data_IF_693555783295
#
_entry.id   IF_693555783295
#
_cell.length_a   1.000
_cell.length_b   1.000
_cell.length_c   1.000
_cell.angle_alpha   90.00
_cell.angle_beta   90.00
_cell.angle_gamma   90.00
#
_symmetry.space_group_name_H-M   'P 1'
#
loop_
_entity.id
_entity.type
_entity.pdbx_description
1 polymer ?
#
# COMPACT_ATOMS: atom_id res chain seq x y z
N UNK A 1 -44.17 -2.23 -22.57
CA UNK A 1 -43.36 -3.10 -23.52
C UNK A 1 -41.82 -2.03 -24.19
N UNK A 2 -41.92 -0.82 -24.34
CA UNK A 2 -41.26 -0.29 -24.91
C UNK A 2 -39.81 0.25 -23.77
N UNK A 3 -40.23 0.31 -22.62
CA UNK A 3 -39.37 0.74 -21.65
C UNK A 3 -38.20 -0.87 -21.17
N UNK A 4 -38.59 -2.15 -21.27
CA UNK A 4 -38.27 -3.36 -21.21
C UNK A 4 -37.33 -4.10 -22.45
N UNK A 5 -37.68 -3.04 -23.96
CA UNK A 5 -37.05 -3.40 -25.10
C UNK A 5 -35.40 -2.19 -23.96
N UNK A 6 -35.53 -1.35 -24.22
CA UNK A 6 -34.59 -0.02 -24.24
C UNK A 6 -33.58 -0.35 -22.94
N UNK A 7 -34.37 -1.03 -22.07
CA UNK A 7 -33.37 -1.79 -20.67
C UNK A 7 -32.22 -2.91 -21.38
N UNK A 8 -32.99 -4.06 -22.11
CA UNK A 8 -32.36 -4.79 -22.38
C UNK A 8 -31.36 -4.52 -23.89
N UNK A 9 -31.79 -3.32 -24.88
CA UNK A 9 -31.02 -3.11 -25.25
C UNK A 9 -29.67 -2.30 -24.43
N UNK A 10 -29.59 -1.46 -23.76
CA UNK A 10 -28.86 -1.25 -22.85
C UNK A 10 -27.88 -2.05 -22.27
N UNK A 11 -28.47 -2.97 -21.50
CA UNK A 11 -28.08 -4.37 -21.06
C UNK A 11 -26.65 -4.92 -21.83
N UNK A 12 -27.52 -5.09 -23.30
CA UNK A 12 -26.62 -6.06 -23.92
C UNK A 12 -25.68 -4.60 -24.66
N UNK A 13 -26.09 -3.43 -24.94
CA UNK A 13 -25.07 -2.54 -25.46
C UNK A 13 -23.62 -2.12 -24.01
N UNK A 14 -23.86 -2.37 -22.96
CA UNK A 14 -23.36 -2.24 -21.50
C UNK A 14 -22.14 -3.28 -21.92
N UNK A 15 -22.89 -4.82 -22.04
CA UNK A 15 -22.33 -5.80 -21.97
C UNK A 15 -20.99 -6.01 -22.91
N UNK A 16 -21.67 -5.76 -24.23
CA UNK A 16 -21.16 -5.89 -25.83
C UNK A 16 -19.76 -5.01 -25.55
N UNK A 17 -19.52 -3.80 -24.82
CA UNK A 17 -18.51 -2.88 -25.13
C UNK A 17 -17.96 -3.12 -23.17
N UNK A 18 -18.37 -4.08 -22.35
CA UNK A 18 -17.82 -4.06 -21.16
C UNK A 18 -16.68 -5.74 -21.40
N UNK A 19 -16.99 -6.52 -22.09
CA UNK A 19 -16.42 -7.64 -22.10
C UNK A 19 -14.83 -7.18 -22.82
N UNK A 20 -14.90 -6.35 -23.93
CA UNK A 20 -13.53 -6.18 -24.73
C UNK A 20 -12.63 -5.11 -24.19
N UNK A 21 -13.93 -4.00 -23.33
CA UNK A 21 -12.76 -3.41 -22.23
C UNK A 21 -12.18 -4.05 -20.89
N UNK A 22 -12.87 -5.10 -20.32
CA UNK A 22 -12.08 -5.75 -19.52
C UNK A 22 -10.66 -6.53 -20.39
N UNK A 23 -10.99 -6.93 -21.04
CA UNK A 23 -10.08 -8.30 -22.10
C UNK A 23 -8.77 -6.71 -22.51
N UNK A 24 -9.19 -5.83 -22.97
CA UNK A 24 -8.26 -4.61 -23.15
C UNK A 24 -7.22 -4.83 -22.19
N UNK A 25 -7.92 -4.37 -21.12
CA UNK A 25 -7.18 -4.03 -19.18
C UNK A 25 -6.23 -5.08 -18.75
N UNK A 26 -6.74 -6.61 -19.12
CA UNK A 26 -6.46 -7.51 -18.82
C UNK A 26 -5.16 -8.12 -20.21
N UNK A 27 -4.78 -7.76 -20.97
CA UNK A 27 -3.47 -7.25 -21.80
C UNK A 27 -2.66 -6.61 -21.67
N UNK A 28 -3.31 -5.05 -21.86
CA UNK A 28 -2.30 -4.01 -20.97
C UNK A 28 -1.67 -4.71 -19.76
N UNK A 29 -2.32 -5.39 -18.59
CA UNK A 29 -1.57 -5.27 -17.38
C UNK A 29 -0.74 -6.33 -17.96
N UNK A 30 -0.93 -7.89 -18.49
CA UNK A 30 -0.19 -8.45 -19.08
C UNK A 30 1.02 -8.67 -19.37
N UNK A 31 0.68 -7.86 -21.07
CA UNK A 31 2.21 -7.50 -21.88
C UNK A 31 2.78 -6.24 -21.46
N UNK A 32 2.01 -5.46 -21.07
CA UNK A 32 2.44 -3.96 -20.49
C UNK A 32 3.12 -3.99 -19.01
N UNK A 33 1.81 -4.15 -17.78
CA UNK A 33 2.37 -3.54 -16.97
C UNK A 33 3.24 -5.01 -16.13
N UNK A 34 2.98 -5.92 -15.87
CA UNK A 34 3.49 -7.54 -15.52
C UNK A 34 5.09 -7.27 -15.65
N UNK A 35 5.32 -7.29 -17.39
CA UNK A 35 6.98 -7.28 -17.39
C UNK A 35 7.53 -6.31 -16.87
N UNK A 36 6.51 -4.86 -16.30
CA UNK A 36 7.37 -3.60 -16.38
C UNK A 36 8.02 -3.82 -15.04
N UNK A 37 6.66 -4.12 -13.97
CA UNK A 37 6.65 -4.58 -12.36
C UNK A 37 7.83 -5.44 -12.19
N UNK A 38 8.18 -6.89 -13.02
CA UNK A 38 9.22 -7.86 -12.96
C UNK A 38 10.83 -7.16 -13.52
N UNK A 39 10.35 -6.45 -13.76
CA UNK A 39 11.97 -5.41 -14.46
C UNK A 39 12.29 -4.09 -13.91
N UNK A 40 11.48 -3.38 -12.70
CA UNK A 40 11.55 -2.11 -12.75
C UNK A 40 12.74 -1.52 -12.09
N UNK A 41 13.27 -0.83 -13.16
CA UNK A 41 14.56 0.03 -12.95
C UNK A 41 15.79 -0.38 -13.50
N UNK A 42 15.80 -1.91 -13.59
CA UNK A 42 16.88 -2.26 -14.42
C UNK A 42 16.55 -2.52 -16.17
N UNK A 43 18.16 -1.95 -16.18
CA UNK A 43 19.13 -2.44 -18.23
C UNK A 43 18.61 -3.50 -18.21
N UNK A 44 18.66 -3.51 -19.61
CA UNK A 44 18.64 -5.29 -20.42
C UNK A 44 20.05 -5.85 -20.28
N UNK A 45 21.10 -4.93 -19.91
CA UNK A 45 22.50 -5.65 -19.49
C UNK A 45 22.06 -5.88 -18.19
N UNK A 46 21.86 -5.33 -17.58
CA UNK A 46 21.40 -5.79 -15.67
C UNK A 46 20.67 -7.47 -16.01
N UNK A 47 19.53 -7.40 -16.78
CA UNK A 47 18.33 -8.24 -16.88
C UNK A 47 19.78 -10.26 -17.53
N UNK A 48 20.31 -9.72 -18.38
CA UNK A 48 21.15 -10.65 -19.03
C UNK A 48 22.49 -11.19 -18.16
N UNK A 49 22.79 -10.30 -17.55
CA UNK A 49 24.08 -10.61 -16.77
C UNK A 49 23.49 -11.70 -15.48
N UNK A 50 24.78 -12.21 -15.49
CA UNK A 50 24.98 -13.31 -14.09
C UNK A 50 25.46 -13.18 -12.55
N UNK A 51 24.35 -13.15 -12.15
CA UNK A 51 24.59 -12.61 -10.59
C UNK A 51 24.49 -13.39 -9.69
N UNK A 52 25.24 -13.58 -8.39
CA UNK A 52 25.44 -14.11 -7.25
C UNK A 52 24.04 -14.92 -6.88
N UNK A 53 23.42 -16.04 -6.96
CA UNK A 53 22.16 -16.60 -6.55
C UNK A 53 21.15 -16.74 -7.37
N UNK A 54 21.74 -16.78 -8.44
CA UNK A 54 20.79 -16.95 -9.63
C UNK A 54 21.00 -18.84 -9.79
N UNK A 55 21.45 -19.40 -9.42
CA UNK A 55 21.86 -20.91 -9.39
C UNK A 55 21.11 -21.23 -8.35
N UNK A 56 21.12 -20.22 -6.83
CA UNK A 56 20.44 -20.49 -5.58
C UNK A 56 18.70 -20.27 -5.97
N UNK A 57 18.39 -19.21 -6.07
CA UNK A 57 16.78 -19.21 -6.64
C UNK A 57 16.16 -20.15 -7.40
N UNK A 58 14.85 -20.63 -7.68
CA UNK A 58 14.32 -21.18 -8.36
C UNK A 58 13.78 -20.39 -9.25
N UNK A 59 14.21 -19.97 -10.57
CA UNK A 59 13.04 -19.09 -11.45
C UNK A 59 12.04 -19.81 -12.11
N UNK A 60 11.20 -20.56 -11.30
CA UNK A 60 10.35 -21.49 -11.84
C UNK A 60 9.40 -20.91 -12.83
N UNK A 61 8.47 -19.72 -12.07
CA UNK A 61 7.83 -18.81 -13.29
C UNK A 61 8.46 -17.62 -14.12
N UNK A 62 9.78 -17.39 -13.99
CA UNK A 62 10.61 -16.55 -14.59
C UNK A 62 11.42 -15.58 -13.96
N UNK A 63 12.83 -14.96 -14.41
CA UNK A 63 13.26 -14.18 -13.67
C UNK A 63 12.72 -12.93 -13.44
N UNK A 64 12.21 -12.06 -12.42
CA UNK A 64 12.22 -11.06 -11.77
C UNK A 64 13.39 -9.91 -11.97
N UNK A 65 13.77 -8.78 -12.24
CA UNK A 65 15.43 -8.10 -12.26
C UNK A 65 14.96 -6.44 -11.77
N UNK A 66 14.87 -6.09 -10.69
CA UNK A 66 14.96 -4.62 -9.96
C UNK A 66 16.18 -4.23 -10.05
N UNK A 67 16.45 -3.10 -9.85
CA UNK A 67 16.93 -2.32 -9.49
C UNK A 67 17.03 -0.72 -9.69
N UNK A 68 17.69 -0.12 -8.52
CA UNK A 68 17.67 1.13 -8.00
C UNK A 68 19.38 1.71 -7.85
N UNK A 69 19.51 2.79 -7.90
CA UNK A 69 21.10 3.73 -7.87
C UNK A 69 20.42 4.07 -6.51
N UNK A 70 21.24 4.39 -5.52
CA UNK A 70 21.56 4.48 -4.10
C UNK A 70 22.85 5.95 -4.26
N UNK A 71 22.40 6.91 -3.48
CA UNK A 71 23.70 7.60 -3.33
C UNK A 71 23.88 7.74 -1.98
N UNK A 72 24.78 6.19 -1.78
CA UNK A 72 25.48 6.20 -0.64
C UNK A 72 26.58 5.05 -0.92
N UNK A 73 27.57 4.92 -0.59
CA UNK A 73 29.05 3.79 -0.62
C UNK A 73 28.20 2.59 0.05
N UNK A 74 28.63 1.60 -0.57
CA UNK A 74 28.20 0.11 -0.45
C UNK A 74 27.86 -0.36 0.86
N UNK A 75 28.66 0.25 2.04
CA UNK A 75 29.00 -0.36 3.32
C UNK A 75 27.86 0.28 4.20
N UNK A 76 27.20 1.84 3.21
CA UNK A 76 26.28 2.11 4.34
C UNK A 76 24.84 1.55 3.81
N UNK A 77 24.82 1.09 2.70
CA UNK A 77 23.78 0.92 1.92
C UNK A 77 23.47 -0.72 2.71
N UNK A 78 24.41 -1.41 2.82
CA UNK A 78 24.67 -2.45 3.48
C UNK A 78 24.15 -3.21 4.66
N UNK A 79 24.51 -1.60 5.86
CA UNK A 79 24.22 -1.53 7.18
C UNK A 79 22.74 -1.88 6.90
N UNK A 80 21.83 -1.06 6.41
CA UNK A 80 20.56 -1.09 6.04
C UNK A 80 19.77 -2.27 5.53
N UNK A 81 20.30 -2.72 4.89
CA UNK A 81 19.74 -3.65 4.21
C UNK A 81 20.23 -5.15 4.76
N UNK A 82 21.35 -4.95 5.77
CA UNK A 82 21.15 -6.47 6.50
C UNK A 82 20.48 -6.35 7.40
N UNK A 83 19.81 -5.70 8.17
CA UNK A 83 19.04 -6.01 9.88
C UNK A 83 17.67 -5.82 9.05
N UNK A 84 17.08 -6.25 7.78
CA UNK A 84 15.82 -5.70 7.59
C UNK A 84 15.07 -7.29 8.46
N UNK A 85 14.18 -7.37 8.48
CA UNK A 85 13.57 -8.43 8.97
C UNK A 85 12.38 -7.90 10.26
N UNK A 86 11.06 -8.79 10.45
CA UNK A 86 10.38 -8.39 11.48
C UNK A 86 10.82 -8.91 12.71
N UNK A 87 10.88 -8.04 13.62
CA UNK A 87 11.49 -8.11 14.64
C UNK A 87 13.16 -7.30 15.10
N UNK A 88 13.47 -6.92 13.72
CA UNK A 88 14.24 -6.21 13.63
C UNK A 88 14.10 -4.54 12.53
N UNK A 89 14.94 -4.63 11.57
CA UNK A 89 14.87 -2.99 11.48
C UNK A 89 13.10 -2.69 10.63
N UNK A 90 12.10 -4.18 10.69
CA UNK A 90 11.12 -4.01 9.39
C UNK A 90 11.43 -4.22 7.94
N UNK A 91 10.80 -3.55 7.00
CA UNK A 91 10.67 -3.84 5.94
C UNK A 91 10.85 -2.67 4.66
N UNK A 92 11.30 -1.03 5.49
CA UNK A 92 11.60 0.09 5.38
C UNK A 92 9.99 -0.07 3.90
N UNK A 93 9.00 -0.71 4.33
CA UNK A 93 7.73 -0.58 3.57
C UNK A 93 6.95 0.17 3.91
N UNK A 94 5.64 -0.56 3.56
CA UNK A 94 4.43 0.22 3.94
C UNK A 94 4.15 -0.58 5.53
N UNK A 95 4.69 -0.25 6.61
CA UNK A 95 4.40 -0.91 7.48
C UNK A 95 2.91 -0.88 8.53
N UNK A 96 2.15 -0.03 7.81
CA UNK A 96 0.57 -0.02 8.18
C UNK A 96 -0.29 -0.66 7.27
N UNK A 97 0.47 -0.86 6.12
CA UNK A 97 -0.12 -2.25 5.27
C UNK A 97 0.10 -3.71 6.09
N UNK A 98 1.62 -3.82 6.02
CA UNK A 98 1.86 -5.59 6.61
C UNK A 98 0.83 -5.75 7.77
N UNK A 99 0.70 -4.30 8.67
CA UNK A 99 0.08 -3.96 10.18
C UNK A 99 -1.58 -4.53 9.85
N UNK A 100 -1.98 -4.15 8.62
CA UNK A 100 -3.61 -5.14 8.97
C UNK A 100 -3.62 -6.21 9.26
N UNK A 101 -2.75 -7.29 8.84
CA UNK A 101 -3.01 -8.64 9.30
C UNK A 101 -2.45 -9.23 10.55
N UNK A 102 -1.62 -7.82 11.54
CA UNK A 102 -1.17 -7.99 12.55
C UNK A 102 0.35 -8.79 12.64
N UNK A 103 0.91 -8.35 11.46
CA UNK A 103 2.39 -8.51 11.12
C UNK A 103 3.24 -7.89 12.12
N UNK A 104 3.32 -7.14 13.11
CA UNK A 104 4.14 -6.11 13.70
C UNK A 104 5.40 -5.75 13.36
N UNK A 105 5.27 -5.53 12.06
CA UNK A 105 6.22 -4.77 11.37
C UNK A 105 6.64 -3.58 11.74
N UNK A 106 7.62 -3.09 11.91
CA UNK A 106 7.65 -1.77 12.35
C UNK A 106 9.23 -1.27 12.34
N UNK A 107 9.04 -0.13 10.94
CA UNK A 107 10.91 -0.23 9.87
C UNK A 107 11.72 1.15 11.34
N UNK A 108 12.64 0.72 11.58
CA UNK A 108 14.16 1.54 12.05
C UNK A 108 14.04 2.45 11.07
N UNK A 109 14.24 3.78 11.72
CA UNK A 109 15.08 4.76 11.65
C UNK A 109 17.07 4.95 12.05
N UNK A 110 17.19 3.94 12.42
CA UNK A 110 18.75 3.88 12.64
C UNK A 110 19.37 2.66 12.66
N UNK A 111 20.76 2.61 12.49
CA UNK A 111 21.51 1.39 12.27
C UNK A 111 21.88 0.61 13.66
N UNK A 112 21.13 -0.52 13.81
CA UNK A 112 21.15 -1.17 15.08
C UNK A 112 22.89 -2.15 14.96
N UNK A 113 23.18 -1.94 16.07
CA UNK A 113 25.01 -2.59 16.10
C UNK A 113 24.21 -4.43 16.33
N UNK A 114 23.41 -4.59 17.08
CA UNK A 114 23.02 -6.28 17.34
C UNK A 114 22.12 -6.60 16.11
N UNK A 115 21.69 -6.28 15.20
CA UNK A 115 21.10 -6.35 13.61
C UNK A 115 22.33 -6.54 12.57
N UNK A 116 23.56 -6.28 12.57
CA UNK A 116 24.56 -5.97 12.06
C UNK A 116 25.24 -7.71 11.47
N UNK A 117 25.03 -8.77 12.49
CA UNK A 117 25.78 -9.35 11.91
C UNK A 117 24.46 -10.85 11.46
N UNK A 118 24.70 -11.11 10.81
CA UNK A 118 23.45 -12.34 9.57
C UNK A 118 24.35 -13.39 9.35
N UNK A 119 23.98 -15.02 9.71
CA UNK A 119 24.84 -15.70 8.41
C UNK A 119 24.00 -16.46 7.70
N UNK A 120 24.74 -17.31 7.28
CA UNK A 120 23.65 -18.90 6.62
C UNK A 120 22.57 -19.34 7.17
N UNK A 121 21.94 -19.16 7.19
CA UNK A 121 20.35 -20.29 7.92
C UNK A 121 19.79 -19.34 8.77
N UNK A 122 20.29 -18.22 9.11
CA UNK A 122 19.65 -17.02 9.56
C UNK A 122 18.21 -16.59 8.55
N UNK A 123 17.54 -15.57 8.56
CA UNK A 123 16.63 -15.14 8.06
C UNK A 123 15.95 -13.86 8.41
N UNK A 124 15.44 -13.64 7.56
CA UNK A 124 14.19 -12.57 7.70
C UNK A 124 12.77 -13.05 7.96
N UNK A 125 12.29 -12.77 8.84
CA UNK A 125 11.19 -13.18 9.58
C UNK A 125 10.01 -11.78 8.94
N UNK A 126 8.97 -12.63 8.28
CA UNK A 126 7.45 -11.79 7.71
C UNK A 126 6.89 -11.47 8.85
N UNK A 127 6.53 -12.10 10.18
CA UNK A 127 5.81 -11.78 11.04
C UNK A 127 6.32 -12.69 12.29
N UNK A 128 5.99 -12.19 13.53
CA UNK A 128 6.14 -12.80 14.96
C UNK A 128 5.95 -14.01 14.99
N UNK A 129 6.74 -15.22 15.60
CA UNK A 129 6.67 -16.61 15.97
C UNK A 129 5.40 -16.87 16.43
N UNK A 130 4.82 -16.13 17.47
CA UNK A 130 3.28 -16.76 17.98
C UNK A 130 2.17 -16.26 16.90
N UNK A 131 2.75 -15.91 15.99
CA UNK A 131 1.66 -15.26 15.13
C UNK A 131 0.10 -16.31 14.91
N UNK A 132 -1.22 -15.24 14.83
CA UNK A 132 -2.10 -16.33 15.02
C UNK A 132 -2.33 -18.04 15.77
N UNK A 133 -1.20 -17.97 16.75
CA UNK A 133 -1.03 -19.18 17.45
C UNK A 133 -0.27 -20.43 16.63
N UNK A 134 1.06 -19.76 16.50
CA UNK A 134 2.12 -20.72 15.92
C UNK A 134 2.32 -20.37 14.43
N UNK A 135 1.37 -19.73 13.62
CA UNK A 135 1.19 -19.73 12.77
C UNK A 135 2.63 -19.16 11.82
N UNK A 136 3.09 -18.18 12.87
CA UNK A 136 4.80 -17.87 12.21
C UNK A 136 5.56 -18.04 12.64
N UNK A 137 5.98 -19.36 13.52
CA UNK A 137 7.06 -20.28 13.38
C UNK A 137 7.76 -20.46 12.47
N UNK A 138 7.84 -20.53 11.11
CA UNK A 138 8.44 -20.96 10.19
C UNK A 138 8.19 -19.91 8.53
N UNK A 139 7.47 -18.51 9.62
CA UNK A 139 7.66 -17.59 8.10
C UNK A 139 9.38 -17.01 8.35
N UNK A 140 10.17 -17.15 8.17
CA UNK A 140 11.49 -17.07 7.79
C UNK A 140 12.15 -17.23 6.34
N UNK A 141 12.18 -16.07 5.94
CA UNK A 141 12.66 -16.32 4.51
C UNK A 141 14.92 -16.80 5.19
N UNK A 142 15.55 -17.79 4.92
CA UNK A 142 16.71 -18.13 5.15
C UNK A 142 17.56 -17.38 4.29
N UNK A 143 18.60 -17.33 4.96
CA UNK A 143 19.92 -16.64 4.17
C UNK A 143 20.75 -17.61 3.47
N UNK A 144 20.69 -18.23 2.15
CA UNK A 144 21.27 -18.85 1.41
C UNK A 144 23.13 -18.46 0.83
N UNK A 145 23.10 -17.41 0.87
CA UNK A 145 24.31 -16.81 0.56
C UNK A 145 24.95 -15.32 1.35
N UNK A 146 25.52 -15.01 1.62
CA UNK A 146 26.42 -13.46 2.02
C UNK A 146 27.02 -13.45 1.93
N UNK A 147 28.22 -12.27 1.47
CA UNK A 147 29.11 -11.89 1.34
C UNK A 147 28.98 -10.08 1.41
N UNK A 148 29.68 -9.95 2.95
CA UNK A 148 29.17 -8.77 3.53
C UNK A 148 29.65 -7.48 2.63
N UNK A 149 28.41 -6.62 2.77
CA UNK A 149 28.89 -5.01 1.61
C UNK A 149 28.49 -5.49 0.55
N UNK A 150 28.60 -6.95 -0.15
CA UNK A 150 28.15 -6.87 -1.52
C UNK A 150 27.46 -8.00 -2.21
N UNK A 151 26.48 -8.92 -1.03
CA UNK A 151 25.63 -10.00 -1.79
C UNK A 151 24.84 -10.53 -0.68
N UNK A 152 23.74 -10.86 -0.35
CA UNK A 152 22.94 -11.14 0.41
C UNK A 152 21.48 -11.83 -0.97
N UNK A 153 21.52 -12.97 -0.25
CA UNK A 153 20.47 -14.10 -0.85
C UNK A 153 19.87 -14.56 -0.33
N UNK A 154 18.79 -14.99 -0.36
CA UNK A 154 17.14 -15.08 0.94
C UNK A 154 16.46 -16.31 -0.49
N UNK A 155 16.04 -16.86 0.57
CA UNK A 155 14.95 -17.99 -0.29
C UNK A 155 14.12 -17.36 -0.62
N UNK A 156 13.30 -16.27 -0.05
CA UNK A 156 11.64 -15.37 -0.40
C UNK A 156 11.99 -14.60 -1.11
N UNK A 157 13.16 -13.69 -1.07
CA UNK A 157 12.93 -12.26 -1.38
C UNK A 157 14.21 -12.23 -2.29
N UNK A 158 14.77 -13.10 -2.74
CA UNK A 158 16.25 -13.73 -4.13
C UNK A 158 16.96 -12.53 -3.25
N UNK A 159 18.06 -12.53 -4.15
CA UNK A 159 19.16 -11.82 -4.49
C UNK A 159 19.42 -10.12 -4.65
N UNK A 160 19.96 -9.71 -3.15
CA UNK A 160 20.53 -8.43 -3.32
C UNK A 160 21.86 -8.02 -3.89
N UNK A 161 22.36 -7.53 -4.83
CA UNK A 161 23.61 -7.58 -5.17
C UNK A 161 23.81 -6.16 -5.30
N UNK A 162 25.05 -5.74 -4.42
CA UNK A 162 25.42 -4.10 -4.23
C UNK A 162 26.27 -4.23 -5.12
N UNK A 163 26.27 -3.19 -6.32
CA UNK A 163 27.16 -3.08 -7.10
C UNK A 163 27.94 -1.38 -6.92
N UNK A 164 29.14 -0.73 -7.00
CA UNK A 164 29.53 -0.10 -6.46
C UNK A 164 29.90 0.55 -7.82
N UNK A 165 28.84 2.20 -8.17
CA UNK A 165 29.27 3.14 -9.15
C UNK A 165 30.84 3.91 -9.37
N UNK A 166 30.54 4.60 -7.92
CA UNK A 166 31.75 5.18 -7.45
C UNK A 166 31.64 5.34 -6.35
N UNK A 167 32.43 6.40 -5.44
CA UNK A 167 33.09 6.32 -3.79
C UNK A 167 31.86 6.51 -3.23
N UNK A 168 30.91 7.16 -4.11
CA UNK A 168 29.23 8.05 -3.06
C UNK A 168 28.06 7.14 -3.39
N UNK A 169 28.40 6.46 -4.79
CA UNK A 169 26.84 5.51 -5.47
C UNK A 169 26.80 4.15 -5.39
N UNK A 170 25.93 3.56 -5.25
CA UNK A 170 25.51 1.92 -4.97
C UNK A 170 24.55 1.61 -6.31
N UNK A 171 25.05 0.90 -6.99
CA UNK A 171 23.36 0.12 -7.28
C UNK A 171 22.93 -1.00 -7.43
N UNK A 172 22.47 -1.65 -6.21
CA UNK A 172 21.53 -1.94 -6.04
C UNK A 172 20.50 -3.25 -6.68
N UNK A 173 20.68 -4.43 -6.90
CA UNK A 173 19.86 -5.37 -7.79
C UNK A 173 19.50 -6.36 -7.23
N UNK A 174 17.76 -6.37 -7.25
CA UNK A 174 16.97 -7.36 -6.75
C UNK A 174 17.17 -8.34 -7.80
N UNK A 175 17.48 -9.70 -7.23
CA UNK A 175 16.77 -11.13 -8.86
C UNK A 175 16.19 -12.08 -7.54
N UNK A 176 15.00 -11.89 -8.19
CA UNK A 176 13.59 -13.05 -7.68
C UNK A 176 13.50 -13.69 -8.75
N UNK A 177 12.02 -14.09 -8.46
CA UNK A 177 10.78 -14.96 -9.51
C UNK A 177 10.12 -13.76 -9.85
N UNK A 178 9.34 -14.23 -11.05
CA UNK A 178 8.40 -13.31 -11.83
C UNK A 178 7.42 -13.28 -11.08
N UNK A 179 7.23 -13.57 -10.07
CA UNK A 179 5.83 -13.19 -9.57
C UNK A 179 4.99 -14.85 -9.62
N UNK A 180 3.57 -15.02 -9.52
CA UNK A 180 2.40 -16.11 -9.45
C UNK A 180 2.14 -16.99 -10.65
N UNK A 181 2.80 -17.98 -11.06
CA UNK A 181 2.40 -19.07 -12.13
C UNK A 181 1.00 -19.18 -12.16
N UNK A 182 -0.14 -18.69 -11.33
CA UNK A 182 -1.32 -18.95 -11.92
C UNK A 182 -1.83 -17.68 -12.19
N UNK A 183 -2.60 -17.06 -13.34
CA UNK A 183 -2.45 -15.96 -14.10
C UNK A 183 -3.25 -14.96 -12.95
N UNK A 184 -4.20 -15.36 -12.56
CA UNK A 184 -5.44 -15.10 -11.51
C UNK A 184 -4.99 -14.25 -10.28
N UNK A 185 -4.44 -15.13 -9.78
CA UNK A 185 -3.43 -14.75 -8.66
C UNK A 185 -2.37 -13.66 -8.93
N UNK A 186 -1.44 -13.91 -10.00
CA UNK A 186 -0.39 -12.78 -10.55
C UNK A 186 -1.16 -11.45 -10.71
N UNK A 187 -2.27 -11.78 -11.31
CA UNK A 187 -3.44 -10.20 -11.61
C UNK A 187 -3.48 -9.52 -10.13
N UNK A 188 -3.70 -10.09 -8.98
CA UNK A 188 -3.86 -9.55 -7.51
C UNK A 188 -2.58 -9.19 -6.95
N UNK A 189 -1.97 -10.70 -6.84
CA UNK A 189 -1.42 -10.50 -5.64
C UNK A 189 0.25 -9.72 -6.00
N UNK A 190 0.59 -10.04 -7.25
CA UNK A 190 2.11 -9.84 -7.74
C UNK A 190 2.25 -7.90 -7.69
N UNK A 191 0.88 -7.18 -8.04
CA UNK A 191 0.81 -6.01 -7.69
C UNK A 191 0.87 -5.42 -6.39
N UNK A 192 0.61 -6.18 -5.70
CA UNK A 192 0.69 -5.72 -4.26
C UNK A 192 2.08 -6.15 -3.56
N UNK A 193 2.84 -7.11 -3.84
CA UNK A 193 4.34 -7.49 -3.87
C UNK A 193 5.22 -6.44 -4.47
N UNK A 194 4.84 -6.14 -5.69
CA UNK A 194 5.63 -5.16 -6.09
C UNK A 194 5.60 -3.89 -5.37
N UNK A 195 4.26 -3.29 -5.38
CA UNK A 195 4.02 -2.27 -4.63
C UNK A 195 5.00 -2.26 -3.06
N UNK A 196 4.86 -3.23 -2.21
CA UNK A 196 5.65 -3.31 -0.91
C UNK A 196 7.31 -3.36 -1.79
N UNK A 197 7.81 -4.27 -2.46
CA UNK A 197 9.05 -4.36 -3.11
C UNK A 197 9.43 -3.24 -3.31
N UNK A 198 8.82 -2.70 -3.84
CA UNK A 198 8.95 -1.21 -4.29
C UNK A 198 9.45 -0.15 -3.44
N UNK A 199 8.33 -0.15 -2.59
CA UNK A 199 8.30 0.60 -1.20
C UNK A 199 9.28 0.86 -0.34
N UNK A 200 9.91 -1.12 -0.37
CA UNK A 200 11.04 -1.34 0.56
C UNK A 200 12.38 -0.97 -0.11
N UNK A 201 12.56 -1.37 -1.49
CA UNK A 201 13.94 -0.25 -2.30
C UNK A 201 13.82 1.26 -1.92
N UNK A 202 12.95 1.47 -1.96
CA UNK A 202 12.81 3.37 -1.89
C UNK A 202 13.28 3.94 -0.58
N UNK A 203 12.41 2.86 0.70
CA UNK A 203 13.08 3.15 2.18
C UNK A 203 14.62 3.06 2.34
N UNK A 204 15.07 1.92 1.68
CA UNK A 204 15.99 1.94 2.28
C UNK A 204 16.84 2.82 1.15
N UNK A 205 17.23 3.21 -0.08
CA UNK A 205 17.54 4.33 -0.35
C UNK A 205 17.46 5.57 0.38
N UNK A 206 16.06 5.79 0.81
CA UNK A 206 15.65 7.33 1.60
C UNK A 206 16.67 6.93 2.94
N UNK A 207 16.54 6.16 3.75
CA UNK A 207 17.58 5.72 4.93
C UNK A 207 19.26 5.87 4.79
N UNK A 208 19.78 5.45 3.90
CA UNK A 208 21.04 4.92 2.98
C UNK A 208 21.52 6.19 2.70
N UNK A 209 20.66 7.16 2.23
CA UNK A 209 20.88 8.55 1.61
C UNK A 209 21.26 9.65 2.74
N UNK A 210 20.34 9.31 4.04
CA UNK A 210 20.15 10.10 4.90
C UNK A 210 19.13 11.33 5.17
N UNK A 211 18.05 10.87 4.06
CA UNK A 211 16.70 11.66 3.32
C UNK A 211 15.71 11.02 4.84
N UNK A 212 15.08 11.79 5.40
CA UNK A 212 14.05 11.26 6.33
C UNK A 212 12.96 11.25 5.29
N UNK A 213 11.85 10.16 5.83
CA UNK A 213 10.39 9.98 5.38
C UNK A 213 9.95 11.32 5.40
N UNK A 214 8.92 11.49 4.38
CA UNK A 214 8.03 12.76 3.93
C UNK A 214 8.09 13.82 5.05
N UNK A 215 7.99 14.93 4.70
CA UNK A 215 8.00 16.57 5.89
C UNK A 215 7.25 16.50 6.32
N UNK A 216 7.33 16.17 7.73
CA UNK A 216 6.57 16.09 9.25
C UNK A 216 4.95 17.02 8.80
N UNK A 217 4.89 18.10 8.23
CA UNK A 217 4.18 18.77 8.12
C UNK A 217 2.68 18.07 7.41
N UNK A 218 3.19 17.34 6.17
CA UNK A 218 2.72 16.56 5.29
C UNK A 218 1.94 15.64 6.44
N UNK A 219 3.01 15.06 7.25
CA UNK A 219 2.10 13.67 8.31
C UNK A 219 1.61 14.39 8.78
N UNK A 220 1.35 15.41 9.59
CA UNK A 220 0.63 16.04 10.60
C UNK A 220 -0.64 15.97 9.89
N UNK A 221 -0.67 17.20 8.50
CA UNK A 221 -1.94 17.22 7.69
C UNK A 221 -2.40 15.48 7.47
N UNK A 222 -2.15 14.62 6.88
CA UNK A 222 -2.63 13.72 6.61
C UNK A 222 -3.10 12.64 7.62
N UNK A 223 -2.45 13.02 8.93
CA UNK A 223 -3.12 11.92 10.02
C UNK A 223 -4.56 12.74 10.40
N UNK A 224 -4.91 14.10 10.64
CA UNK A 224 -5.78 15.19 10.88
C UNK A 224 -6.89 14.76 9.45
N UNK A 225 -6.41 14.34 8.10
CA UNK A 225 -7.36 13.99 7.17
C UNK A 225 -8.10 12.32 7.69
N UNK A 226 -7.00 11.45 8.10
CA UNK A 226 -7.52 10.31 8.53
C UNK A 226 -7.98 9.86 9.43
N UNK A 227 -7.68 10.71 11.33
CA UNK A 227 -8.90 10.64 11.97
C UNK A 227 -10.19 11.51 12.15
N UNK A 228 -10.04 12.14 11.11
CA UNK A 228 -11.50 13.12 10.64
C UNK A 228 -12.40 12.34 9.91
N UNK A 229 -11.61 11.72 8.82
CA UNK A 229 -12.36 10.34 8.13
C UNK A 229 -12.89 9.52 9.31
N UNK A 230 -12.41 8.92 9.83
CA UNK A 230 -12.69 8.05 11.03
C UNK A 230 -13.94 8.47 11.72
N UNK A 231 -13.80 9.65 12.01
CA UNK A 231 -14.83 10.05 13.29
C UNK A 231 -16.00 10.24 12.54
N UNK A 232 -16.01 10.71 11.22
CA UNK A 232 -17.13 10.75 10.39
C UNK A 232 -17.88 10.04 9.98
N UNK A 233 -16.97 8.89 9.84
CA UNK A 233 -17.35 7.41 9.65
C UNK A 233 -18.00 6.93 10.55
N UNK A 234 -17.45 6.95 11.92
CA UNK A 234 -18.10 6.46 12.86
C UNK A 234 -19.46 7.37 13.55
N UNK A 235 -19.76 8.76 13.54
CA UNK A 235 -20.83 9.34 13.70
C UNK A 235 -21.87 8.81 12.65
N UNK A 236 -21.51 9.04 11.22
CA UNK A 236 -22.66 7.78 10.20
C UNK A 236 -23.57 6.56 10.92
N UNK A 237 -22.39 6.33 11.10
CA UNK A 237 -23.34 4.34 11.75
C UNK A 237 -23.86 4.86 12.91
N UNK A 238 -23.54 5.67 14.02
CA UNK A 238 -23.90 6.18 15.44
C UNK A 238 -25.66 6.82 15.49
N UNK A 239 -25.88 8.00 13.73
CA UNK A 239 -26.66 8.41 14.25
C UNK A 239 -27.89 7.92 13.15
N UNK A 240 -27.53 7.07 12.60
CA UNK A 240 -27.93 5.97 11.96
C UNK A 240 -28.81 5.15 12.25
N UNK A 241 -30.04 4.99 13.67
CA UNK A 241 -30.33 3.52 14.22
C UNK A 241 -30.23 2.52 13.31
N UNK A 242 -30.17 2.22 12.70
CA UNK A 242 -30.28 1.16 11.41
C UNK A 242 -28.85 0.21 11.47
N UNK A 243 -27.90 1.31 10.99
CA UNK A 243 -26.80 1.17 10.95
C UNK A 243 -25.58 0.50 11.83
N UNK A 244 -26.06 1.31 13.57
CA UNK A 244 -25.21 1.36 14.56
C UNK A 244 -24.66 0.23 14.96
N UNK A 245 -25.56 -1.07 14.68
CA UNK A 245 -24.85 -2.36 15.07
C UNK A 245 -23.83 -3.07 14.15
N UNK A 246 -24.02 -2.41 13.19
CA UNK A 246 -22.91 -2.54 12.09
C UNK A 246 -21.59 -1.87 11.97
N UNK A 247 -21.83 -1.01 13.43
CA UNK A 247 -20.36 -0.52 13.42
C UNK A 247 -19.09 -1.94 14.06
N UNK A 248 -19.54 -2.92 14.78
CA UNK A 248 -18.78 -3.72 14.95
C UNK A 248 -18.10 -4.47 14.21
N UNK A 249 -18.24 -4.44 12.78
CA UNK A 249 -17.77 -4.90 11.89
C UNK A 249 -15.73 -3.87 11.69
N UNK A 250 -16.44 -2.91 11.34
CA UNK A 250 -15.16 -1.65 11.53
C UNK A 250 -14.10 -1.99 12.46
N UNK A 251 -14.96 -1.81 13.83
CA UNK A 251 -14.31 -2.29 14.85
C UNK A 251 -13.02 -3.38 14.90
N UNK A 252 -14.20 -4.82 14.75
CA UNK A 252 -13.14 -5.63 14.42
C UNK A 252 -12.45 -6.15 13.73
N UNK A 253 -12.37 -5.14 12.43
CA UNK A 253 -11.23 -5.24 11.16
C UNK A 253 -9.68 -4.42 11.90
N UNK A 254 -10.25 -3.98 12.48
CA UNK A 254 -9.27 -3.06 13.42
C UNK A 254 -8.20 -3.95 14.59
N UNK A 255 -9.18 -5.13 15.11
CA UNK A 255 -8.35 -5.69 15.84
C UNK A 255 -7.04 -6.34 15.85
N UNK A 256 -6.53 -6.42 14.25
CA UNK A 256 -5.16 -7.30 13.66
C UNK A 256 -4.31 -6.32 14.30
N UNK A 257 -4.93 -5.29 13.71
CA UNK A 257 -3.21 -4.00 13.48
C UNK A 257 -3.24 -3.77 15.26
N UNK A 258 -4.25 -3.42 15.80
CA UNK A 258 -3.98 -2.68 17.36
C UNK A 258 -3.89 -3.81 18.46
N UNK A 259 -4.55 -5.00 18.05
CA UNK A 259 -4.01 -6.11 19.13
C UNK A 259 -2.65 -6.73 18.98
N UNK A 260 -2.42 -6.92 17.95
CA UNK A 260 -0.88 -7.71 17.73
C UNK A 260 0.07 -6.66 17.01
N UNK A 261 -0.24 -5.76 16.80
CA UNK A 261 1.18 -4.70 16.51
C UNK A 261 0.95 -3.55 16.85
N UNK A 262 0.22 -3.22 17.32
CA UNK A 262 -0.07 -1.80 18.23
C UNK A 262 -0.08 -0.58 17.44
N UNK A 263 0.07 -0.36 15.74
CA UNK A 263 0.05 -0.30 14.73
C UNK A 263 -1.89 0.67 14.60
N UNK A 264 -1.41 2.00 15.22
CA UNK A 264 -2.77 3.01 15.04
C UNK A 264 -3.04 3.47 13.93
N UNK A 265 -2.07 3.67 12.98
CA UNK A 265 -2.37 3.96 11.33
C UNK A 265 -3.30 2.30 10.77
N UNK A 266 -2.28 2.07 10.68
CA UNK A 266 -3.06 0.11 10.64
C UNK A 266 -4.57 0.25 10.47
N UNK A 267 -4.89 0.41 12.14
CA UNK A 267 -6.35 0.12 12.56
C UNK A 267 -6.98 1.55 12.33
N UNK A 268 -6.39 2.13 12.13
CA UNK A 268 -7.23 3.12 11.46
C UNK A 268 -7.57 3.24 9.93
N UNK A 269 -6.63 2.69 8.92
CA UNK A 269 -6.72 2.21 7.70
C UNK A 269 -7.76 0.90 7.31
N UNK A 270 -7.52 -0.02 8.54
CA UNK A 270 -8.94 -1.20 8.47
C UNK A 270 -10.19 -0.53 8.82
N UNK A 271 -10.24 0.56 10.02
CA UNK A 271 -11.60 0.77 10.24
C UNK A 271 -12.02 1.29 8.95
N UNK A 272 -11.37 2.06 8.31
CA UNK A 272 -12.07 3.00 7.43
C UNK A 272 -12.45 2.51 5.77
N UNK A 273 -11.25 1.48 5.44
CA UNK A 273 -11.71 0.35 4.14
C UNK A 273 -13.11 -0.26 4.74
N UNK A 274 -13.09 -0.76 6.03
CA UNK A 274 -14.39 -1.83 6.15
C UNK A 274 -15.70 -1.36 6.58
N UNK A 275 -15.52 -0.06 7.17
CA UNK A 275 -15.91 1.24 7.24
C UNK A 275 -17.14 1.99 6.04
N UNK A 276 -16.32 2.20 5.60
CA UNK A 276 -16.41 3.11 4.30
C UNK A 276 -17.50 2.04 3.31
N UNK A 277 -16.77 0.84 3.00
CA UNK A 277 -17.26 -0.16 1.94
C UNK A 277 -18.47 -0.68 3.12
N UNK A 278 -18.69 -0.90 3.78
CA UNK A 278 -20.04 -1.52 4.94
C UNK A 278 -21.14 -0.08 4.64
N UNK A 279 -20.50 0.83 5.03
CA UNK A 279 -21.57 2.37 5.15
C UNK A 279 -22.43 2.55 3.00
N UNK A 280 -20.96 2.00 2.07
CA UNK A 280 -21.44 1.99 0.96
C UNK A 280 -22.79 0.95 0.52
N UNK A 281 -22.71 -0.09 0.69
CA UNK A 281 -23.47 -1.46 1.03
C UNK A 281 -24.82 -1.08 1.58
N UNK A 282 -24.92 -0.82 2.67
CA UNK A 282 -25.94 -0.16 3.54
C UNK A 282 -26.76 1.12 2.94
N UNK A 283 -25.82 1.60 2.22
CA UNK A 283 -27.03 3.17 1.61
C UNK A 283 -27.41 2.72 0.59
N UNK A 284 -26.75 1.44 -0.38
CA UNK A 284 -26.47 1.66 -2.00
C UNK A 284 -27.09 0.44 -2.45
N UNK A 285 -27.02 -0.97 -1.50
CA UNK A 285 -27.17 -1.89 -1.91
C UNK A 285 -26.13 -2.50 -2.92
N UNK A 286 -26.58 -2.75 -3.65
CA UNK A 286 -25.97 -3.60 -4.75
C UNK A 286 -25.10 -3.08 -6.23
N UNK A 287 -26.11 -1.32 -6.25
CA UNK A 287 -25.02 -0.55 -6.78
C UNK A 287 -24.00 0.08 -5.99
N UNK A 288 -23.37 -0.58 -5.43
CA UNK A 288 -21.74 -0.01 -4.64
C UNK A 288 -21.14 -0.17 -4.89
N UNK A 289 -21.07 -1.66 -5.58
CA UNK A 289 -19.99 -2.30 -6.39
C UNK A 289 -19.30 -1.46 -7.74
N UNK A 290 -19.90 -0.48 -8.27
CA UNK A 290 -19.21 0.63 -9.25
C UNK A 290 -18.38 1.63 -8.41
N UNK A 291 -18.71 1.84 -7.34
CA UNK A 291 -18.53 2.97 -6.40
C UNK A 291 -16.73 2.27 -5.84
N UNK A 292 -17.12 1.31 -4.92
CA UNK A 292 -16.24 0.30 -4.41
C UNK A 292 -15.01 0.22 -5.62
N UNK A 293 -15.49 -0.11 -6.89
CA UNK A 293 -14.11 -0.71 -7.98
C UNK A 293 -13.27 0.23 -8.08
N UNK A 294 -13.92 1.43 -7.91
CA UNK A 294 -13.21 2.99 -8.44
C UNK A 294 -12.31 3.32 -7.15
N UNK A 295 -13.14 3.31 -6.33
CA UNK A 295 -12.18 3.22 -4.87
C UNK A 295 -11.08 2.73 -4.51
N UNK A 296 -11.30 1.57 -5.04
CA UNK A 296 -10.51 0.45 -4.62
C UNK A 296 -9.04 0.52 -5.47
N UNK A 297 -9.36 0.78 -7.09
CA UNK A 297 -8.63 1.08 -8.04
C UNK A 297 -7.39 2.71 -7.57
N UNK A 298 -8.35 3.32 -7.15
CA UNK A 298 -7.53 4.79 -6.33
C UNK A 298 -6.86 4.36 -5.63
N UNK A 299 -7.19 3.57 -4.74
CA UNK A 299 -6.11 3.34 -3.48
C UNK A 299 -5.06 2.22 -3.99
N UNK A 300 -5.10 1.52 -4.67
CA UNK A 300 -3.86 0.64 -5.55
C UNK A 300 -3.08 1.38 -6.42
N UNK A 301 -3.80 2.50 -7.38
CA UNK A 301 -2.73 3.05 -7.99
C UNK A 301 -1.97 4.13 -7.28
N UNK A 302 -2.91 4.67 -5.66
CA UNK A 302 -2.07 5.57 -5.34
C UNK A 302 -0.82 4.94 -4.23
N UNK A 303 -0.79 3.29 -3.82
CA UNK A 303 0.04 2.80 -3.26
C UNK A 303 1.11 2.62 -4.43
N UNK A 304 0.73 2.21 -5.28
CA UNK A 304 1.68 2.22 -6.42
C UNK A 304 2.88 3.12 -6.99
N UNK A 305 1.87 4.42 -7.00
CA UNK A 305 2.33 5.60 -7.75
C UNK A 305 2.81 6.43 -6.58
N UNK A 306 2.19 6.60 -5.66
CA UNK A 306 2.35 7.70 -4.69
C UNK A 306 3.99 7.12 -3.89
N UNK A 307 4.84 8.08 -3.58
CA UNK A 307 5.98 8.00 -3.06
C UNK A 307 5.84 7.33 -1.30
N UNK A 308 4.44 8.30 -0.69
CA UNK A 308 4.14 8.05 0.39
C UNK A 308 2.30 7.43 0.53
N UNK A 309 2.21 6.29 0.35
CA UNK A 309 0.72 6.53 -0.18
C UNK A 309 -0.36 6.77 1.16
N UNK A 310 0.67 6.39 2.33
CA UNK A 310 -0.28 6.84 4.08
C UNK A 310 -0.72 8.62 3.73
N UNK A 311 0.39 8.93 3.24
CA UNK A 311 0.01 10.31 3.71
C UNK A 311 -0.84 10.37 2.41
N UNK A 312 -0.62 10.54 1.21
CA UNK A 312 -1.43 10.72 -0.11
C UNK A 312 -2.80 10.36 0.22
N UNK A 313 -3.43 9.15 0.54
CA UNK A 313 -4.65 9.03 0.63
C UNK A 313 -5.08 9.88 2.31
N UNK A 314 -4.41 10.28 3.28
CA UNK A 314 -4.80 10.67 4.35
C UNK A 314 -5.06 13.12 3.59
N UNK A 315 -3.99 13.52 2.78
CA UNK A 315 -4.20 14.52 2.21
C UNK A 315 -5.82 14.46 1.34
N UNK A 316 -5.81 13.49 0.76
CA UNK A 316 -6.95 12.97 -0.28
C UNK A 316 -8.82 13.52 0.84
N UNK A 317 -8.25 12.47 2.13
CA UNK A 317 -9.76 13.10 3.41
C UNK A 317 -9.50 14.08 3.72
N UNK A 318 -8.08 15.09 4.14
CA UNK A 318 -8.55 16.29 4.28
C UNK A 318 -8.45 17.72 3.23
N UNK A 319 -8.69 16.96 2.39
CA UNK A 319 -9.23 17.89 0.88
C UNK A 319 -10.33 17.70 1.22
N UNK A 320 -11.25 16.39 0.97
CA UNK A 320 -12.33 16.04 1.00
C UNK A 320 -13.28 16.72 2.02
N UNK A 321 -12.59 17.13 3.67
CA UNK A 321 -13.18 17.46 4.86
C UNK A 321 -13.25 19.02 4.38
N UNK A 322 -12.48 19.77 3.86
CA UNK A 322 -12.21 21.10 3.62
C UNK A 322 -13.82 21.44 2.53
N UNK A 323 -13.42 20.64 1.78
CA UNK A 323 -14.28 21.03 0.59
C UNK A 323 -16.00 20.82 1.30
N UNK A 324 -15.94 19.90 2.35
CA UNK A 324 -17.63 19.69 2.59
C UNK A 324 -17.50 20.98 3.61
N UNK A 325 -16.93 21.14 4.34
CA UNK A 325 -16.35 22.11 5.63
C UNK A 325 -17.28 23.48 4.70
N UNK A 326 -16.02 23.73 3.63
CA UNK A 326 -16.45 25.15 2.87
C UNK A 326 -18.03 25.23 2.47
N UNK A 327 -18.51 23.77 1.62
CA UNK A 327 -20.01 23.89 1.58
C UNK A 327 -21.02 24.64 2.39
N UNK A 328 -20.69 23.89 3.80
CA UNK A 328 -21.61 23.92 4.78
C UNK A 328 -21.37 25.42 5.33
N UNK A 329 -20.35 26.64 5.43
CA UNK A 329 -20.42 27.81 5.85
C UNK A 329 -20.81 28.26 4.62
N UNK A 330 -20.69 27.98 3.24
CA UNK A 330 -21.33 29.03 2.15
C UNK A 330 -22.99 28.73 2.32
N UNK A 331 -23.34 27.43 2.28
CA UNK A 331 -24.50 27.20 2.96
C UNK A 331 -25.72 28.31 3.46
N UNK A 332 -24.27 27.76 4.73
CA UNK A 332 -25.07 28.78 6.07
C UNK A 332 -24.81 30.14 5.78
N UNK A 333 -24.42 30.57 5.40
CA UNK A 333 -24.31 32.16 5.09
C UNK A 333 -25.12 32.60 4.24
N UNK A 334 -25.96 31.80 3.08
CA UNK A 334 -26.89 32.17 2.28
C UNK A 334 -28.31 32.02 2.95
N UNK A 335 -28.20 30.97 4.08
CA UNK A 335 -29.60 31.01 5.03
C UNK A 335 -29.42 32.03 5.41
N UNK A 336 -28.68 32.92 6.29
CA UNK A 336 -28.20 34.43 6.86
C UNK A 336 -28.71 35.36 5.83
N UNK A 337 -28.14 35.87 5.14
CA UNK A 337 -28.25 36.41 4.37
C UNK A 337 -29.59 37.04 3.38
N UNK A 338 -30.51 36.28 3.88
CA UNK A 338 -31.92 35.75 2.97
C UNK A 338 -32.74 36.76 3.49
N UNK A 339 -32.90 36.90 4.70
CA UNK A 339 -33.90 37.50 5.83
C UNK A 339 -33.68 39.21 5.98
N UNK A 340 -33.88 39.78 4.60
CA UNK A 340 -33.89 41.63 4.75
C UNK A 340 -35.03 41.40 5.87
N UNK A 341 -34.81 41.96 6.84
CA UNK A 341 -35.82 42.77 7.75
C UNK A 341 -37.36 44.02 6.67
N UNK A 342 -38.01 42.95 7.03
CA UNK A 342 -39.60 43.62 6.19
C UNK A 342 -39.48 45.02 6.97
N UNK A 343 -39.27 46.23 6.26
CA UNK A 343 -39.18 47.18 6.69
C UNK A 343 -40.62 47.77 7.39
N UNK A 344 -40.87 47.43 8.47
CA UNK A 344 -42.52 47.92 9.03
C UNK A 344 -43.14 49.38 8.03
N UNK A 345 -43.13 50.08 7.25
CA UNK A 345 -44.01 50.89 6.86
C UNK A 345 -44.68 51.54 7.63
N UNK A 346 -44.75 52.42 8.79
CA UNK A 346 -46.10 52.91 9.68
C UNK A 346 -46.75 53.77 9.11
N UNK A 347 -48.13 53.01 9.21
CA UNK A 347 -49.45 53.75 8.46
C UNK A 347 -49.82 55.11 9.31
N UNK A 348 -49.93 56.25 8.38
CA UNK A 348 -50.51 57.51 8.70
C UNK A 348 -52.06 57.49 8.52
#
# INVERSE_FOLDING_TARGET
MIYTNLSNVLKALRLRYAVPFVLLLVAVYWFGIHSWMANWGSTEAERQMILPGDDLIPVGNGKSTKAITIHAPPDIVWQWLVQIGQGRAGFYSYDWLANLTGANIHSADEIHPEWQHLTVGDGWRTVPPDYLGDLGKDAVSPVLLIEPGRVLVLEMFGAHVLLPIDEGSTRLIVRGESGSSNFLTAMIVDPIVFTMERRMLLGLKARAEGRPDAPAELTVIAQIGWISAGIIVAALFVINRRSRFWLALPVVATLPALLMSHDIQAGLAAFLAAGISMLGFLSFGKNWWGPLLVIGSTVLLTLLLAPEAYIAIGLAFFMILLSVLGVMVVTHSKTLGGERPRLITPTR
#
